data_IF_262954709905
#
_entry.id   IF_262954709905
#
_cell.length_a   1.000
_cell.length_b   1.000
_cell.length_c   1.000
_cell.angle_alpha   90.00
_cell.angle_beta   90.00
_cell.angle_gamma   90.00
#
_symmetry.space_group_name_H-M   'P 1'
#
loop_
_entity.id
_entity.type
_entity.pdbx_description
1 polymer ?
#
# COMPACT_ATOMS: atom_id res chain seq x y z
N UNK A 1 -8.86 -39.86 27.99
CA UNK A 1 -8.21 -38.32 28.64
C UNK A 1 -7.34 -38.98 29.77
N UNK A 2 -8.28 -39.53 30.99
CA UNK A 2 -7.99 -39.52 32.42
C UNK A 2 -6.48 -39.93 32.47
N UNK A 3 -6.37 -40.98 31.62
CA UNK A 3 -5.09 -42.05 32.04
C UNK A 3 -3.74 -40.96 31.83
N UNK A 4 -3.64 -39.93 30.91
CA UNK A 4 -2.90 -39.07 30.77
C UNK A 4 -2.51 -38.18 31.67
N UNK A 5 -3.60 -37.36 32.00
CA UNK A 5 -3.55 -36.46 33.37
C UNK A 5 -3.31 -36.95 34.74
N UNK A 6 -3.33 -38.05 35.07
CA UNK A 6 -2.81 -39.13 36.07
C UNK A 6 -1.93 -39.46 36.09
N UNK A 7 -0.93 -39.79 34.56
CA UNK A 7 0.19 -39.82 34.35
C UNK A 7 1.14 -38.91 34.98
N UNK A 8 0.61 -37.57 34.34
CA UNK A 8 1.36 -36.39 34.31
C UNK A 8 1.08 -35.81 36.25
N UNK A 9 0.49 -36.17 36.64
CA UNK A 9 0.11 -35.81 37.92
C UNK A 9 0.83 -36.55 39.33
N UNK A 10 0.95 -37.64 39.03
CA UNK A 10 1.71 -38.70 39.56
C UNK A 10 3.32 -38.19 40.05
N UNK A 11 3.99 -37.66 39.89
CA UNK A 11 5.24 -37.39 39.78
C UNK A 11 5.64 -35.72 39.61
N UNK A 12 6.28 -35.17 40.55
CA UNK A 12 6.85 -33.80 40.47
C UNK A 12 7.78 -33.35 39.09
N UNK A 13 8.41 -34.32 38.57
CA UNK A 13 9.26 -34.24 37.80
C UNK A 13 8.68 -33.87 36.15
N UNK A 14 7.63 -34.63 35.85
CA UNK A 14 6.78 -34.91 34.78
C UNK A 14 6.10 -33.57 34.98
N UNK A 15 5.40 -33.08 36.28
CA UNK A 15 4.10 -31.73 36.10
C UNK A 15 5.25 -30.75 36.25
N UNK A 16 6.91 -30.62 36.25
CA UNK A 16 7.51 -29.50 36.14
C UNK A 16 8.12 -29.87 34.27
N UNK A 17 7.75 -30.64 33.79
CA UNK A 17 8.86 -31.31 32.46
C UNK A 17 7.67 -30.61 31.35
N UNK A 18 5.99 -30.92 31.86
CA UNK A 18 5.13 -30.35 31.06
C UNK A 18 4.87 -28.63 31.25
N UNK A 19 5.18 -28.09 32.38
CA UNK A 19 4.97 -27.18 32.49
C UNK A 19 6.34 -25.99 31.72
N UNK A 20 7.33 -26.46 31.37
CA UNK A 20 9.07 -26.47 30.73
C UNK A 20 8.37 -26.44 29.59
N UNK A 21 7.56 -27.59 29.14
CA UNK A 21 6.98 -27.63 27.32
C UNK A 21 6.03 -26.40 27.52
N UNK A 22 5.57 -26.58 28.09
CA UNK A 22 4.00 -25.20 27.74
C UNK A 22 5.11 -23.70 27.82
N UNK A 23 5.81 -23.41 28.59
CA UNK A 23 6.64 -22.30 28.82
C UNK A 23 7.34 -21.88 27.47
N UNK A 24 8.28 -23.23 27.20
CA UNK A 24 8.98 -23.25 25.42
C UNK A 24 8.14 -22.65 24.70
N UNK A 25 6.68 -23.41 24.38
CA UNK A 25 6.06 -23.05 22.94
C UNK A 25 5.29 -22.08 23.41
N UNK A 26 5.33 -21.48 24.24
CA UNK A 26 4.75 -19.87 24.78
C UNK A 26 5.89 -18.90 24.31
N UNK A 27 6.96 -19.08 25.13
CA UNK A 27 8.69 -18.50 24.79
C UNK A 27 8.62 -18.41 23.22
N UNK A 28 8.49 -19.59 22.24
CA UNK A 28 8.76 -19.58 20.92
C UNK A 28 7.21 -18.92 20.05
N UNK A 29 6.49 -19.09 20.62
CA UNK A 29 5.49 -18.13 20.01
C UNK A 29 5.17 -16.95 19.95
N UNK A 30 5.92 -16.25 20.97
CA UNK A 30 6.15 -14.66 21.19
C UNK A 30 7.67 -14.32 20.29
N UNK A 31 8.41 -15.50 20.25
CA UNK A 31 9.85 -14.95 19.85
C UNK A 31 9.53 -15.37 18.28
N UNK A 32 8.47 -15.50 17.55
CA UNK A 32 8.33 -15.53 16.35
C UNK A 32 8.02 -13.79 15.72
N UNK A 33 7.32 -13.30 16.53
CA UNK A 33 7.19 -11.80 16.40
C UNK A 33 8.58 -11.07 16.43
N UNK A 34 9.40 -10.76 16.97
CA UNK A 34 10.82 -10.09 16.67
C UNK A 34 11.74 -10.77 15.67
N UNK A 35 11.65 -12.36 15.59
CA UNK A 35 12.68 -12.74 14.67
C UNK A 35 11.90 -12.75 13.29
N UNK A 36 10.63 -12.32 12.63
CA UNK A 36 9.61 -11.95 11.30
C UNK A 36 10.12 -13.09 10.70
N UNK A 37 9.43 -14.13 11.63
CA UNK A 37 9.03 -15.40 10.89
C UNK A 37 7.64 -15.35 10.89
N UNK A 38 6.98 -14.49 11.37
CA UNK A 38 5.48 -14.34 11.14
C UNK A 38 5.25 -12.99 11.03
N UNK A 39 4.85 -12.13 10.05
CA UNK A 39 4.53 -10.97 9.05
C UNK A 39 3.34 -10.64 9.86
N UNK A 40 3.53 -9.71 11.00
CA UNK A 40 2.04 -9.24 11.26
C UNK A 40 1.92 -7.96 10.23
N UNK A 41 0.22 -8.03 9.82
CA UNK A 41 0.02 -6.36 8.84
C UNK A 41 -1.29 -6.23 10.02
N UNK A 42 -0.90 -4.59 10.16
CA UNK A 42 -2.34 -4.43 10.80
C UNK A 42 -3.37 -3.75 10.40
N UNK A 43 -3.32 -3.55 8.98
CA UNK A 43 -4.04 -3.38 7.78
C UNK A 43 -3.54 -3.63 6.58
N UNK A 44 -4.48 -5.24 5.96
CA UNK A 44 -4.22 -6.07 5.33
C UNK A 44 -4.53 -5.14 3.54
N UNK A 45 -3.70 -5.25 2.55
CA UNK A 45 -4.11 -4.48 1.16
C UNK A 45 -5.85 -4.34 0.80
N UNK A 46 -6.45 -3.47 1.07
CA UNK A 46 -8.04 -3.56 0.08
C UNK A 46 -7.74 -3.25 -1.35
N UNK A 47 -8.63 -4.07 -2.05
CA UNK A 47 -8.81 -4.04 -3.49
C UNK A 47 -9.64 -2.59 -3.48
N UNK A 48 -8.99 -1.53 -4.16
CA UNK A 48 -9.89 -0.30 -4.73
C UNK A 48 -9.90 -0.28 -6.27
N UNK A 49 -10.87 0.53 -6.74
CA UNK A 49 -11.35 1.01 -8.02
C UNK A 49 -10.76 2.36 -8.40
N UNK A 50 -9.70 2.82 -7.35
CA UNK A 50 -8.81 4.10 -8.02
C UNK A 50 -7.65 4.16 -6.97
N UNK A 51 -6.68 4.96 -7.77
CA UNK A 51 -5.25 5.12 -6.96
C UNK A 51 -4.78 6.03 -7.52
N UNK A 52 -3.94 7.08 -6.62
CA UNK A 52 -3.83 8.19 -7.14
C UNK A 52 -1.77 8.23 -7.16
N UNK A 53 -1.29 8.60 -8.01
CA UNK A 53 0.32 8.73 -8.54
C UNK A 53 0.41 9.92 -8.15
N UNK A 54 1.12 10.51 -7.00
CA UNK A 54 2.09 11.94 -7.01
C UNK A 54 3.57 11.77 -7.09
N UNK A 55 3.73 12.96 -8.20
CA UNK A 55 4.64 13.32 -9.14
C UNK A 55 5.53 14.04 -7.92
N UNK A 56 6.69 14.49 -7.21
CA UNK A 56 6.97 15.37 -6.80
C UNK A 56 8.69 15.68 -7.64
N UNK A 57 8.81 16.68 -8.36
CA UNK A 57 10.49 16.97 -9.06
C UNK A 57 11.10 17.81 -8.16
N UNK A 58 12.23 18.03 -7.98
CA UNK A 58 12.81 19.38 -7.38
C UNK A 58 12.33 20.33 -8.09
N UNK A 59 12.48 21.83 -6.55
CA UNK A 59 11.81 22.81 -7.04
C UNK A 59 12.32 23.74 -7.75
N UNK A 60 13.55 23.64 -8.70
CA UNK A 60 13.88 24.58 -9.89
C UNK A 60 13.16 23.74 -11.05
N UNK A 61 12.89 22.60 -10.81
CA UNK A 61 11.93 22.22 -12.32
C UNK A 61 10.97 22.85 -13.04
N UNK A 62 10.71 22.55 -14.28
CA UNK A 62 9.95 23.30 -15.06
C UNK A 62 8.62 22.66 -15.09
N UNK A 63 7.40 23.00 -15.77
CA UNK A 63 5.98 22.69 -15.88
C UNK A 63 6.52 21.46 -16.68
N UNK A 64 7.25 21.94 -17.76
CA UNK A 64 7.33 20.94 -19.01
C UNK A 64 8.45 19.77 -18.54
N UNK A 65 9.16 19.87 -17.61
CA UNK A 65 9.88 18.15 -17.05
C UNK A 65 8.33 17.98 -16.26
N UNK A 66 8.15 18.17 -15.40
CA UNK A 66 6.68 17.89 -14.92
C UNK A 66 6.01 16.85 -15.93
N UNK A 67 5.49 17.56 -16.69
CA UNK A 67 4.68 17.39 -17.94
C UNK A 67 5.26 15.61 -18.78
N UNK A 68 5.99 16.13 -18.93
CA UNK A 68 7.62 14.95 -19.41
C UNK A 68 7.47 13.60 -18.45
N UNK A 69 7.60 13.79 -17.16
CA UNK A 69 7.97 12.58 -16.33
C UNK A 69 6.25 12.31 -16.31
N UNK A 70 5.11 13.07 -15.86
CA UNK A 70 3.51 12.57 -15.87
C UNK A 70 3.28 11.67 -17.25
N UNK A 71 3.54 12.12 -18.05
CA UNK A 71 3.26 11.14 -19.75
C UNK A 71 4.13 10.30 -19.47
N UNK A 72 5.43 10.38 -19.05
CA UNK A 72 5.94 8.87 -18.89
C UNK A 72 5.27 7.63 -18.37
N UNK A 73 4.62 8.15 -16.97
CA UNK A 73 3.66 7.53 -16.08
C UNK A 73 2.65 6.87 -16.99
N UNK A 74 1.55 8.07 -17.38
CA UNK A 74 0.58 7.75 -17.95
C UNK A 74 0.58 6.62 -19.64
N UNK A 75 2.06 6.50 -20.27
CA UNK A 75 2.31 5.46 -21.29
C UNK A 75 2.07 4.07 -20.78
N UNK A 76 2.84 4.26 -19.24
CA UNK A 76 3.12 2.49 -18.47
C UNK A 76 1.83 2.08 -18.28
N UNK A 77 0.40 2.69 -17.82
CA UNK A 77 -0.47 3.03 -17.81
C UNK A 77 -1.35 2.19 -18.46
N UNK A 78 -1.09 3.22 -19.84
CA UNK A 78 -2.45 2.55 -20.62
C UNK A 78 -2.11 1.05 -21.50
N UNK A 79 -0.88 0.91 -20.52
CA UNK A 79 -0.18 -0.70 -21.23
C UNK A 79 -1.73 -1.99 -20.28
N UNK A 80 -1.58 -1.88 -19.16
CA UNK A 80 -2.71 -2.07 -18.58
C UNK A 80 -4.36 -2.45 -18.95
N UNK A 81 -4.85 -3.19 -18.78
CA UNK A 81 -6.20 -3.94 -19.21
C UNK A 81 -7.18 -2.88 -18.34
N UNK A 82 -6.79 -3.13 -17.23
CA UNK A 82 -7.61 -2.95 -15.90
C UNK A 82 -8.10 -1.29 -15.81
N UNK A 83 -6.55 -0.38 -16.50
CA UNK A 83 -7.78 0.73 -16.48
C UNK A 83 -8.35 1.31 -17.82
N UNK A 84 -9.33 1.88 -16.93
CA UNK A 84 -10.35 2.55 -17.54
C UNK A 84 -9.97 3.86 -18.14
N UNK A 85 -9.91 5.30 -16.94
CA UNK A 85 -9.62 6.81 -17.04
C UNK A 85 -7.98 6.72 -16.36
N UNK A 86 -7.51 7.76 -17.45
CA UNK A 86 -6.18 8.24 -16.65
C UNK A 86 -6.06 10.05 -16.35
N UNK A 87 -6.36 10.57 -15.17
CA UNK A 87 -6.56 11.91 -15.41
C UNK A 87 -5.25 12.48 -14.45
N UNK A 88 -5.13 13.32 -15.42
CA UNK A 88 -3.12 14.08 -15.11
C UNK A 88 -3.53 15.59 -14.85
N UNK A 89 -2.95 16.22 -13.40
CA UNK A 89 -3.32 17.10 -12.96
C UNK A 89 -1.89 17.62 -12.91
N UNK A 90 -1.59 18.98 -13.66
CA UNK A 90 -0.01 19.27 -13.72
C UNK A 90 0.04 20.64 -12.89
N UNK A 91 0.88 20.89 -12.04
CA UNK A 91 1.05 22.06 -11.01
C UNK A 91 0.13 22.32 -10.14
N UNK A 92 -0.89 21.26 -10.17
CA UNK A 92 -2.40 21.42 -8.90
C UNK A 92 -2.36 20.29 -8.88
N UNK A 93 -3.02 19.94 -7.47
CA UNK A 93 -3.91 18.96 -6.40
C UNK A 93 -5.00 18.60 -7.76
N UNK A 94 -5.17 16.91 -7.38
CA UNK A 94 -6.46 16.14 -8.10
C UNK A 94 -7.74 16.66 -7.30
N UNK A 95 -9.05 16.43 -7.91
CA UNK A 95 -10.00 16.64 -6.97
C UNK A 95 -9.71 15.62 -6.22
N UNK A 96 -10.69 16.35 -4.51
CA UNK A 96 -10.41 16.11 -3.40
C UNK A 96 -10.83 14.61 -3.12
N UNK A 97 -10.50 13.91 -2.93
CA UNK A 97 -10.62 12.41 -2.52
C UNK A 97 -10.27 12.13 -0.91
N UNK A 98 -10.39 11.03 -0.02
CA UNK A 98 -9.98 10.46 0.65
C UNK A 98 -8.18 10.71 0.68
N UNK A 99 -7.99 9.65 -0.23
CA UNK A 99 -6.45 9.81 0.18
C UNK A 99 -5.59 11.44 -0.05
N UNK A 100 -6.88 12.02 -1.06
CA UNK A 100 -5.84 13.86 -1.08
C UNK A 100 -6.31 14.72 -0.04
N UNK A 101 -7.04 14.37 0.61
CA UNK A 101 -7.44 15.18 1.79
C UNK A 101 -6.53 14.86 3.08
N UNK A 102 -5.78 13.25 3.31
CA UNK A 102 -5.11 13.35 3.85
C UNK A 102 -3.51 13.51 3.06
N UNK A 103 -3.02 13.69 2.55
CA UNK A 103 -2.10 13.68 1.52
C UNK A 103 -2.52 15.39 1.65
N UNK A 104 -3.33 16.28 1.39
CA UNK A 104 -3.29 17.57 1.19
C UNK A 104 -3.31 18.02 -0.25
N UNK A 105 -3.42 17.53 -1.32
CA UNK A 105 -3.89 17.65 -2.52
C UNK A 105 -4.21 19.14 -3.07
N UNK A 106 -5.01 19.41 -2.24
CA UNK A 106 -5.75 20.96 -1.84
C UNK A 106 -4.47 21.94 -2.04
N UNK A 107 -4.10 21.52 -0.84
CA UNK A 107 -2.55 22.49 -0.74
C UNK A 107 -1.33 23.00 -1.98
N UNK A 108 -1.80 21.63 -2.95
CA UNK A 108 -0.70 21.46 -3.91
C UNK A 108 -0.79 22.57 -5.18
N UNK A 109 -0.26 23.45 -5.61
CA UNK A 109 0.26 24.63 -6.36
C UNK A 109 1.36 24.96 -7.43
N UNK A 110 1.84 23.69 -7.15
CA UNK A 110 3.84 24.27 -7.29
C UNK A 110 4.16 23.57 -8.79
N UNK A 111 4.66 24.30 -9.56
CA UNK A 111 5.02 24.00 -11.30
C UNK A 111 6.15 22.46 -10.99
N UNK A 112 6.48 22.23 -9.82
CA UNK A 112 7.00 20.55 -9.92
C UNK A 112 6.12 19.96 -9.42
N UNK A 113 5.31 20.01 -9.26
CA UNK A 113 4.07 18.54 -8.82
C UNK A 113 2.97 18.35 -9.93
N UNK A 114 2.61 17.11 -9.88
CA UNK A 114 1.47 16.52 -10.48
C UNK A 114 1.01 15.40 -9.95
N UNK A 115 -0.31 15.63 -10.09
CA UNK A 115 -1.34 14.03 -9.80
C UNK A 115 -1.45 13.31 -10.75
N UNK A 116 -1.23 12.17 -10.84
CA UNK A 116 -2.27 11.32 -11.92
C UNK A 116 -3.36 10.41 -11.21
N UNK A 117 -4.64 10.95 -11.61
CA UNK A 117 -5.40 10.16 -11.07
C UNK A 117 -5.90 8.69 -11.84
N UNK A 118 -5.75 7.62 -11.30
CA UNK A 118 -6.18 6.35 -12.17
C UNK A 118 -7.31 5.58 -11.69
N UNK A 119 -8.44 5.52 -12.77
CA UNK A 119 -9.74 4.51 -12.17
C UNK A 119 -9.59 3.32 -12.93
N UNK A 120 -10.29 2.02 -12.55
CA UNK A 120 -9.73 0.84 -12.57
C UNK A 120 -11.53 0.63 -12.91
N UNK A 121 -11.38 -0.77 -13.73
CA UNK A 121 -12.49 -1.82 -13.43
C UNK A 121 -12.83 -1.94 -12.30
N UNK A 122 -14.18 -2.41 -11.97
CA UNK A 122 -14.55 -2.97 -10.60
C UNK A 122 -14.11 -3.75 -10.12
N UNK A 123 -13.66 -3.35 -8.40
CA UNK A 123 -12.98 -4.39 -7.56
C UNK A 123 -13.69 -5.65 -7.49
N UNK A 124 -14.58 -6.06 -7.90
CA UNK A 124 -15.45 -7.50 -7.54
C UNK A 124 -15.21 -8.25 -9.22
N UNK A 125 -15.01 -7.71 -10.26
CA UNK A 125 -15.04 -8.54 -11.48
C UNK A 125 -13.58 -8.53 -11.75
N UNK A 126 -12.37 -8.01 -11.16
CA UNK A 126 -11.09 -7.87 -11.39
C UNK A 126 -10.45 -9.18 -10.71
N UNK A 127 -9.25 -9.76 -11.29
CA UNK A 127 -8.91 -10.61 -11.11
C UNK A 127 -7.31 -10.38 -10.31
N UNK A 128 -7.16 -9.32 -10.37
CA UNK A 128 -5.92 -9.33 -9.90
C UNK A 128 -6.09 -7.83 -8.79
N UNK A 129 -6.30 -7.47 -7.45
CA UNK A 129 -6.35 -6.89 -6.48
C UNK A 129 -5.26 -5.52 -6.65
N UNK A 130 -6.22 -4.40 -6.83
CA UNK A 130 -5.32 -2.98 -7.15
C UNK A 130 -4.14 -2.43 -5.77
N UNK A 131 -3.70 -3.18 -5.16
CA UNK A 131 -2.72 -3.24 -4.55
C UNK A 131 -1.88 -3.88 -4.61
N UNK A 132 -1.77 -5.34 -5.54
CA UNK A 132 -0.57 -6.36 -6.39
C UNK A 132 -0.62 -5.69 -7.89
N UNK A 133 -1.65 -5.21 -8.33
CA UNK A 133 -0.98 -4.03 -9.30
C UNK A 133 0.08 -3.01 -9.19
N UNK A 134 -0.20 -2.55 -8.32
CA UNK A 134 0.49 -1.10 -7.64
C UNK A 134 1.47 -2.02 -7.32
N UNK A 135 1.83 -2.63 -6.58
CA UNK A 135 3.12 -3.27 -6.01
C UNK A 135 4.33 -3.88 -7.49
N UNK A 136 3.26 -4.22 -8.57
CA UNK A 136 3.97 -4.62 -9.63
C UNK A 136 4.05 -3.25 -10.64
N UNK A 137 3.47 -2.60 -11.09
CA UNK A 137 4.01 -1.46 -11.70
C UNK A 137 4.32 -0.56 -10.74
N UNK A 138 4.82 -0.14 -9.48
CA UNK A 138 5.91 0.74 -8.78
C UNK A 138 7.40 0.72 -9.11
N UNK A 139 8.02 -0.51 -9.07
CA UNK A 139 9.05 -0.25 -9.59
C UNK A 139 9.11 -0.47 -10.85
N UNK A 140 8.84 -0.71 -11.92
CA UNK A 140 9.05 -0.83 -13.26
C UNK A 140 8.33 1.39 -13.58
N UNK A 141 7.20 1.64 -12.94
CA UNK A 141 7.58 3.07 -12.91
C UNK A 141 8.53 4.13 -12.60
N UNK A 142 8.98 3.45 -11.51
CA UNK A 142 9.90 4.28 -10.86
C UNK A 142 11.41 4.02 -11.85
N UNK A 143 11.59 2.99 -12.23
CA UNK A 143 13.19 3.00 -12.94
C UNK A 143 13.36 3.54 -14.26
N UNK A 144 12.21 3.33 -15.04
CA UNK A 144 11.72 4.37 -16.23
C UNK A 144 11.25 5.74 -15.84
N UNK A 145 10.48 6.08 -15.21
CA UNK A 145 10.39 7.87 -15.36
C UNK A 145 11.54 8.46 -14.21
N UNK A 146 11.57 7.92 -13.18
CA UNK A 146 12.53 8.65 -12.13
C UNK A 146 13.58 9.28 -12.31
N UNK A 147 14.08 8.44 -13.18
CA UNK A 147 15.58 8.34 -13.91
C UNK A 147 15.63 9.69 -15.23
N UNK A 148 14.47 10.13 -15.44
CA UNK A 148 13.94 11.27 -16.48
C UNK A 148 14.47 12.89 -15.78
N UNK A 149 14.45 13.03 -14.90
CA UNK A 149 14.43 13.90 -14.07
C UNK A 149 15.33 13.29 -12.62
N UNK A 150 16.52 14.63 -12.58
CA UNK A 150 17.17 13.69 -11.47
C UNK A 150 16.49 14.26 -9.99
N UNK A 151 16.39 13.42 -8.99
CA UNK A 151 15.75 14.04 -7.80
C UNK A 151 14.50 13.76 -7.97
N UNK A 152 13.22 13.37 -8.95
CA UNK A 152 12.50 13.01 -8.93
C UNK A 152 11.73 11.95 -7.86
N UNK A 153 10.72 11.94 -6.94
CA UNK A 153 10.24 11.25 -6.59
C UNK A 153 8.82 11.03 -7.05
N UNK A 154 8.48 9.32 -7.66
CA UNK A 154 7.28 9.39 -7.48
C UNK A 154 6.58 8.24 -6.88
N UNK A 155 5.58 8.51 -6.21
CA UNK A 155 4.37 7.73 -5.02
C UNK A 155 3.20 7.37 -5.15
N UNK A 156 2.80 6.39 -4.87
CA UNK A 156 1.79 5.75 -5.29
C UNK A 156 0.70 5.52 -3.85
N UNK A 157 -0.06 6.03 -4.01
CA UNK A 157 -0.93 6.26 -3.02
C UNK A 157 -2.06 5.37 -3.20
N UNK A 158 -2.71 4.80 -2.75
CA UNK A 158 -4.02 4.00 -2.60
C UNK A 158 -5.10 4.43 -1.28
N UNK A 159 -6.23 4.12 -1.53
CA UNK A 159 -7.29 4.92 -1.02
C UNK A 159 -6.83 3.53 0.66
N UNK A 160 -6.47 4.33 1.78
CA UNK A 160 -6.42 3.50 3.03
C UNK A 160 -7.32 2.34 3.55
N UNK A 161 -7.42 1.45 3.89
CA UNK A 161 -8.04 0.35 4.91
C UNK A 161 -8.80 1.10 5.53
N UNK A 162 -9.40 1.89 5.57
CA UNK A 162 -10.47 2.55 6.92
C UNK A 162 -12.03 2.27 7.07
N UNK A 163 -12.05 2.69 8.10
CA UNK A 163 -14.06 1.84 8.45
C UNK A 163 -14.63 2.82 7.42
N UNK A 164 -15.40 1.98 6.62
CA UNK A 164 -16.31 3.11 5.52
C UNK A 164 -17.52 3.88 6.71
N UNK A 165 -17.16 4.86 6.72
CA UNK A 165 -18.37 6.00 7.26
C UNK A 165 -18.90 6.40 5.20
N UNK A 166 -20.18 5.94 5.73
CA UNK A 166 -21.31 6.26 4.70
C UNK A 166 -20.76 7.74 3.83
N UNK A 167 -20.59 7.51 2.86
CA UNK A 167 -20.72 9.19 1.83
C UNK A 167 -21.99 9.94 2.11
N UNK A 168 -21.91 10.72 3.67
CA UNK A 168 -22.86 11.90 3.58
C UNK A 168 -22.86 12.37 2.57
N UNK A 169 -23.70 12.25 1.43
CA UNK A 169 -24.13 13.24 0.31
C UNK A 169 -24.80 14.52 1.21
N UNK A 170 -23.71 15.67 1.19
CA UNK A 170 -24.63 17.03 1.54
C UNK A 170 -24.96 17.88 0.10
#
# INVERSE_FOLDING_TARGET
>A
MEKIIAWILQTKWRKRGVIAIVLMALGASVMMLPTKLVLAKMLPGKSANTFTIYIDLPTNSSIRQTAMVAECVGEHLKKEREVTDIETYLGQGAPLDYAGLVKGSDFKRMKYQAEVVVNLTDKHTREEPSFMMVHRLRPVIQHDCESMVEGTTIKFIEMPSGPPTLATIV
#
